data_IF_833626623446
#
_entry.id   IF_833626623446
#
_cell.length_a   1.000
_cell.length_b   1.000
_cell.length_c   1.000
_cell.angle_alpha   90.00
_cell.angle_beta   90.00
_cell.angle_gamma   90.00
#
_symmetry.space_group_name_H-M   'P 1'
#
loop_
_entity.id
_entity.type
_entity.pdbx_description
1 polymer ?
#
# COMPACT_ATOMS: atom_id res chain seq x y z
N UNK A 1 16.31 1.15 14.39
CA UNK A 1 15.34 2.56 12.91
C UNK A 1 14.65 1.38 12.16
N UNK A 2 13.37 1.04 12.61
CA UNK A 2 12.29 0.64 11.78
C UNK A 2 12.29 1.44 10.58
N UNK A 3 12.36 0.39 9.45
CA UNK A 3 12.27 1.23 7.88
C UNK A 3 10.69 1.12 7.85
N UNK A 4 9.96 2.57 7.64
CA UNK A 4 9.29 3.02 7.18
C UNK A 4 8.86 3.09 5.82
N UNK A 5 9.34 2.42 4.94
CA UNK A 5 9.50 2.19 3.92
C UNK A 5 8.38 1.24 3.26
N UNK A 6 7.54 1.76 2.53
CA UNK A 6 6.57 0.91 1.36
C UNK A 6 6.97 0.07 0.72
N UNK A 7 7.43 -1.00 0.80
CA UNK A 7 8.12 -1.73 -0.16
C UNK A 7 6.73 -2.48 -1.57
N UNK A 8 7.17 -2.19 -2.58
CA UNK A 8 6.24 -3.09 -3.61
C UNK A 8 6.47 -5.19 -3.28
N UNK A 9 5.35 -5.69 -3.35
CA UNK A 9 5.16 -6.85 -3.46
C UNK A 9 5.65 -7.89 -4.17
N UNK A 10 5.74 -7.25 -5.57
CA UNK A 10 5.65 -7.53 -7.00
C UNK A 10 7.22 -6.98 -7.22
N UNK A 11 7.63 -6.06 -7.01
CA UNK A 11 9.36 -5.93 -7.91
C UNK A 11 10.15 -4.74 -6.49
N UNK A 12 11.50 -4.44 -6.49
CA UNK A 12 12.36 -3.72 -6.15
C UNK A 12 11.81 -2.04 -5.56
N UNK A 13 10.74 -1.44 -6.02
CA UNK A 13 10.19 -0.41 -5.50
C UNK A 13 9.81 -0.35 -4.46
N UNK A 14 10.14 0.95 -3.45
CA UNK A 14 9.92 0.85 -2.18
C UNK A 14 9.86 2.96 -2.10
N UNK A 15 9.01 3.27 -1.46
CA UNK A 15 8.41 4.73 -0.99
C UNK A 15 8.06 4.71 0.11
N UNK A 16 8.45 5.66 0.97
CA UNK A 16 7.94 6.58 2.16
C UNK A 16 7.00 6.69 1.94
N UNK A 17 6.08 7.75 0.59
CA UNK A 17 5.15 8.08 0.06
C UNK A 17 3.69 6.87 0.11
N UNK A 18 2.79 7.22 0.94
CA UNK A 18 1.54 6.26 0.39
C UNK A 18 1.02 6.62 -0.69
N UNK A 19 0.99 7.83 -1.20
CA UNK A 19 0.52 8.14 -2.78
C UNK A 19 1.09 7.68 -3.80
N UNK A 20 2.75 8.10 -3.48
CA UNK A 20 3.49 7.38 -4.55
C UNK A 20 3.91 5.42 -4.95
N UNK A 21 3.15 5.21 -3.71
CA UNK A 21 2.93 3.28 -3.30
C UNK A 21 1.93 2.99 -4.07
N UNK A 22 0.90 3.17 -4.03
CA UNK A 22 -0.58 3.29 -4.37
C UNK A 22 -0.29 3.81 -5.88
N UNK A 23 0.04 4.56 -6.32
CA UNK A 23 -0.08 4.74 -7.93
C UNK A 23 1.12 4.19 -8.56
N UNK A 24 2.49 3.42 -8.22
CA UNK A 24 2.99 2.61 -8.51
C UNK A 24 2.18 1.49 -9.12
N UNK A 25 1.62 0.94 -7.62
CA UNK A 25 0.82 -0.47 -7.42
C UNK A 25 -0.13 -0.39 -8.97
N UNK A 26 -1.09 0.50 -9.33
CA UNK A 26 -2.22 1.19 -10.09
C UNK A 26 -1.10 1.08 -11.70
N UNK A 27 -0.20 2.02 -12.06
CA UNK A 27 0.64 2.21 -12.93
C UNK A 27 1.10 0.66 -13.62
N UNK A 28 1.91 0.34 -12.95
CA UNK A 28 2.92 -0.63 -12.83
C UNK A 28 2.50 -2.14 -12.85
N UNK A 29 1.31 -2.63 -11.47
CA UNK A 29 0.97 -3.70 -11.73
C UNK A 29 -0.34 -3.86 -12.04
N UNK A 30 -1.20 -2.64 -11.85
CA UNK A 30 -2.64 -2.61 -12.74
C UNK A 30 -3.37 -3.29 -11.71
N UNK A 31 -2.86 -2.80 -10.11
CA UNK A 31 -3.50 -3.12 -9.18
C UNK A 31 -3.47 -2.23 -7.88
N UNK A 32 -4.64 -2.97 -6.93
CA UNK A 32 -4.80 -2.09 -6.04
C UNK A 32 -4.27 -2.27 -4.06
N UNK A 33 -4.20 -1.17 -2.86
CA UNK A 33 -3.95 -2.10 -2.12
C UNK A 33 -4.94 -3.06 -1.30
N UNK A 34 -6.00 -2.98 -2.29
CA UNK A 34 -7.11 -3.54 -1.46
C UNK A 34 -6.94 -4.88 -2.47
N UNK A 35 -7.00 -5.11 -3.48
CA UNK A 35 -6.97 -5.94 -4.62
C UNK A 35 -5.65 -7.24 -4.52
N UNK A 36 -4.13 -6.50 -3.77
CA UNK A 36 -3.18 -6.80 -3.56
C UNK A 36 -3.09 -7.40 -2.13
N UNK A 37 -4.52 -7.64 -1.30
CA UNK A 37 -5.06 -7.75 0.30
C UNK A 37 -3.87 -6.67 0.84
N UNK A 38 -3.59 -5.61 0.85
CA UNK A 38 -2.73 -5.12 1.49
C UNK A 38 -3.47 -3.53 2.61
N UNK A 39 -2.98 -3.48 3.55
CA UNK A 39 -3.38 -2.75 4.07
C UNK A 39 -2.37 -1.68 5.12
N UNK A 40 -2.68 -0.66 4.19
CA UNK A 40 -1.81 0.87 4.93
C UNK A 40 -2.25 1.05 6.48
N UNK A 41 -1.37 0.78 7.17
CA UNK A 41 -1.46 0.70 8.91
C UNK A 41 -0.43 2.43 9.00
N UNK A 42 -1.32 3.12 9.60
CA UNK A 42 -0.34 4.37 9.97
C UNK A 42 0.48 4.59 11.35
N UNK A 43 1.11 4.82 11.89
CA UNK A 43 1.79 5.11 13.18
C UNK A 43 0.96 5.40 14.18
N UNK A 44 -0.28 6.02 13.41
CA UNK A 44 -1.13 6.73 14.61
C UNK A 44 -1.93 5.74 14.82
N UNK A 45 -1.83 4.55 14.31
CA UNK A 45 -3.27 3.13 14.45
C UNK A 45 -4.33 3.18 13.44
N UNK A 46 -4.03 4.14 12.57
CA UNK A 46 -5.52 4.26 11.76
C UNK A 46 -4.97 3.31 10.09
N UNK A 47 -5.75 2.47 10.12
CA UNK A 47 -5.45 1.33 8.71
C UNK A 47 -6.37 1.80 7.90
N UNK A 48 -6.16 1.68 6.58
CA UNK A 48 -6.82 2.23 5.29
C UNK A 48 -5.97 1.58 4.05
N UNK A 49 -6.77 1.52 3.09
CA UNK A 49 -6.68 0.68 1.94
C UNK A 49 -6.18 1.84 0.69
N UNK A 50 -6.23 3.44 1.05
CA UNK A 50 -5.81 3.85 0.42
C UNK A 50 -4.95 5.61 0.72
N UNK A 51 -4.11 6.13 -0.10
CA UNK A 51 -3.27 7.58 0.51
C UNK A 51 -3.76 8.25 1.20
N UNK A 52 -5.23 8.42 1.43
CA UNK A 52 -6.28 9.46 1.56
C UNK A 52 -5.91 10.25 2.97
N UNK A 53 -5.64 8.76 3.98
CA UNK A 53 -5.19 9.20 5.40
C UNK A 53 -3.74 9.70 5.27
N UNK A 54 -2.52 10.10 4.21
CA UNK A 54 -1.70 10.53 4.30
C UNK A 54 -1.45 12.29 4.36
N UNK A 55 -2.47 12.64 3.79
CA UNK A 55 -2.85 13.98 3.27
C UNK A 55 -3.37 14.92 4.55
N UNK A 56 -3.78 13.96 5.70
CA UNK A 56 -4.92 14.65 6.54
C UNK A 56 -3.77 14.10 8.47
N UNK A 57 -3.25 12.90 8.40
CA UNK A 57 -1.97 13.18 9.26
C UNK A 57 -1.10 13.47 9.05
N UNK A 58 -0.29 13.97 10.36
CA UNK A 58 0.89 14.93 10.32
C UNK A 58 2.25 14.14 10.84
N UNK A 59 1.74 12.62 10.86
CA UNK A 59 2.56 11.81 11.05
C UNK A 59 2.87 10.74 9.44
N UNK A 60 1.79 10.65 9.11
CA UNK A 60 2.19 10.58 7.54
C UNK A 60 2.92 9.02 7.44
N UNK A 61 2.69 8.34 8.65
CA UNK A 61 4.31 6.93 8.33
C UNK A 61 3.64 6.17 8.23
N UNK A 62 3.98 5.06 7.00
CA UNK A 62 2.74 3.80 7.07
C UNK A 62 3.76 2.96 7.01
N UNK A 63 2.94 1.42 7.14
CA UNK A 63 3.57 0.44 7.05
C UNK A 63 2.20 -0.42 6.26
N UNK A 64 3.38 -1.38 5.32
CA UNK A 64 1.86 -2.66 4.86
C UNK A 64 1.76 -3.82 5.40
N UNK A 65 0.20 -4.14 5.94
CA UNK A 65 0.22 -5.14 6.52
C UNK A 65 -0.50 -5.99 5.47
N UNK A 66 -0.23 -7.08 5.06
CA UNK A 66 -0.75 -8.24 4.19
C UNK A 66 -1.92 -8.63 4.93
N UNK A 67 -2.94 -8.73 4.65
CA UNK A 67 -4.52 -9.15 4.78
C UNK A 67 -4.70 -10.18 3.80
N UNK A 68 -3.94 -11.17 3.88
CA UNK A 68 -4.01 -12.81 2.47
C UNK A 68 -2.76 -13.49 2.89
N UNK A 69 -3.00 -14.88 2.66
CA UNK A 69 -2.00 -15.76 2.03
C UNK A 69 -2.02 -16.04 0.58
N UNK A 70 -3.58 -15.02 0.12
CA UNK A 70 -3.54 -15.07 -1.68
C UNK A 70 -2.47 -14.65 -2.81
N UNK A 71 -2.90 -14.97 -3.65
CA UNK A 71 -2.46 -14.57 -4.67
C UNK A 71 -2.62 -12.46 -5.10
N UNK A 72 -1.75 -11.62 -5.26
CA UNK A 72 -2.05 -10.52 -5.72
C UNK A 72 -3.48 -10.07 -6.96
N UNK A 73 -4.13 -9.87 -6.47
CA UNK A 73 -5.40 -9.80 -7.44
C UNK A 73 -4.93 -8.26 -8.65
N UNK A 74 -5.71 -8.62 -9.26
CA UNK A 74 -5.14 -7.27 -10.61
C UNK A 74 -6.79 -6.57 -10.82
N UNK A 75 -6.72 -5.54 -11.83
CA UNK A 75 -7.78 -5.02 -12.28
C UNK A 75 -8.76 -5.67 -13.06
N UNK A 76 -7.71 -6.28 -13.97
CA UNK A 76 -8.08 -6.84 -15.32
C UNK A 76 -8.34 -8.64 -14.52
N UNK A 77 -8.45 -8.84 -13.32
CA UNK A 77 -9.06 -10.13 -13.10
C UNK A 77 -10.69 -10.18 -12.82
N UNK A 78 -11.07 -11.47 -13.31
CA UNK A 78 -12.73 -11.29 -13.00
C UNK A 78 -13.20 -11.35 -11.73
N UNK A 79 -13.85 -10.96 -11.32
CA UNK A 79 -14.17 -10.86 -9.95
C UNK A 79 -15.17 -12.14 -9.42
#
# INVERSE_FOLDING_TARGET
MEKNELECLECEFSSRSAYVWCRHLKEKHSTTPTLAGCILRCQCGYETFSYAHSQKCHIANFTIIRNGSGPIQRLADPP
#
